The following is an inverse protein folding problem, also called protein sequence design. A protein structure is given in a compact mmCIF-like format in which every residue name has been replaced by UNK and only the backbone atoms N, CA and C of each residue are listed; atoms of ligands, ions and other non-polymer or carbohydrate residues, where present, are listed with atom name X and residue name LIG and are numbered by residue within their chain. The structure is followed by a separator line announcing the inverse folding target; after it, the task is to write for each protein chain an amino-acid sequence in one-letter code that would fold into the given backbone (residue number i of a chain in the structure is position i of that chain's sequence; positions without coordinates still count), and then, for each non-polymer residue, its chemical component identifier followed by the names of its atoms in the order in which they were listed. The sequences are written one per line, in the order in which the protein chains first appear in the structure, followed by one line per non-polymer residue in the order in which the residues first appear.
data_IF_869685387424
#
_entry.id   IF_869685387424
#
_cell.length_a   1.000
_cell.length_b   1.000
_cell.length_c   1.000
_cell.angle_alpha   90.00
_cell.angle_beta   90.00
_cell.angle_gamma   90.00
#
_symmetry.space_group_name_H-M   'P 1'
#
loop_
_entity.id
_entity.type
_entity.pdbx_description
1 polymer ?
#
# COMPACT_ATOMS: atom_id res chain seq x y z
N UNK A 1 -7.02 11.16 -5.95
CA UNK A 1 -5.56 11.19 -5.51
C UNK A 1 -4.64 12.47 -5.28
N UNK A 2 -4.62 13.17 -4.20
CA UNK A 2 -4.18 14.19 -3.95
C UNK A 2 -2.64 13.23 -3.28
N UNK A 3 -1.36 13.63 -3.50
CA UNK A 3 -0.14 13.25 -3.96
C UNK A 3 0.06 12.66 -2.72
N UNK A 4 -0.22 13.91 -1.27
CA UNK A 4 0.17 13.61 0.36
C UNK A 4 -0.57 12.79 0.56
N UNK A 5 -2.02 12.11 0.18
CA UNK A 5 -2.12 10.92 0.40
C UNK A 5 -1.92 9.87 0.35
N UNK A 6 -1.09 9.50 -0.81
CA UNK A 6 -0.56 8.98 -1.25
C UNK A 6 1.20 8.36 -0.77
N UNK A 7 1.33 9.40 -0.25
CA UNK A 7 2.73 9.29 0.61
C UNK A 7 3.05 8.39 1.32
N UNK A 8 1.77 7.83 2.63
CA UNK A 8 1.93 7.43 3.52
C UNK A 8 2.31 5.73 2.80
N UNK A 9 1.43 5.16 1.98
CA UNK A 9 1.69 4.06 1.36
C UNK A 9 2.60 3.87 0.49
N UNK A 10 3.22 5.00 -0.17
CA UNK A 10 4.37 4.69 -0.99
C UNK A 10 5.56 4.06 -0.73
N UNK A 11 5.75 5.10 0.80
CA UNK A 11 6.80 4.62 1.89
C UNK A 11 6.65 3.04 2.74
N UNK A 12 5.14 2.46 2.84
CA UNK A 12 4.99 1.16 3.53
C UNK A 12 5.37 0.54 1.90
N UNK A 13 5.17 0.64 0.94
CA UNK A 13 5.31 -0.67 -0.18
C UNK A 13 6.43 -0.14 -0.54
N UNK A 14 7.30 0.83 -0.40
CA UNK A 14 8.75 0.39 -0.78
C UNK A 14 9.14 0.40 0.29
N UNK A 15 9.23 0.09 1.92
CA UNK A 15 10.11 -0.28 2.70
C UNK A 15 9.73 -2.26 2.57
N UNK A 16 8.64 -2.66 1.86
CA UNK A 16 8.43 -3.62 2.02
C UNK A 16 8.96 -4.38 0.94
N UNK A 17 9.01 -3.64 -0.02
CA UNK A 17 10.00 -3.77 -1.53
C UNK A 17 11.30 -4.46 -1.13
N UNK A 18 11.78 -3.32 -0.45
CA UNK A 18 13.58 -3.15 -0.10
C UNK A 18 13.50 -4.61 1.03
N UNK A 19 12.95 -4.56 1.68
CA UNK A 19 13.02 -5.72 2.21
C UNK A 19 12.76 -7.44 2.14
N UNK A 20 12.15 -7.34 0.92
CA UNK A 20 11.64 -8.51 -0.08
C UNK A 20 10.04 -8.95 0.98
N UNK A 21 9.21 -8.16 1.59
CA UNK A 21 8.04 -8.80 2.22
C UNK A 21 7.62 -9.26 1.35
N UNK A 22 6.70 -10.32 2.03
CA UNK A 22 5.28 -10.80 1.72
C UNK A 22 3.73 -9.81 1.16
N UNK A 23 3.17 -9.74 0.77
CA UNK A 23 1.71 -9.50 0.44
C UNK A 23 1.53 -9.33 1.73
N UNK A 24 1.28 -10.30 2.82
CA UNK A 24 0.54 -10.53 3.76
C UNK A 24 1.07 -9.57 4.60
N UNK A 25 2.49 -9.62 4.94
CA UNK A 25 3.56 -8.92 5.44
C UNK A 25 3.33 -7.27 5.40
N UNK A 26 3.17 -6.77 4.77
CA UNK A 26 3.44 -5.61 3.71
C UNK A 26 1.69 -5.08 4.03
N UNK A 27 0.80 -6.05 4.07
CA UNK A 27 -0.57 -5.34 4.32
C UNK A 27 -0.27 -5.35 6.44
N UNK A 28 0.02 -6.13 7.02
CA UNK A 28 0.23 -6.01 8.29
C UNK A 28 1.15 -4.85 8.47
N UNK A 29 2.15 -4.30 7.83
CA UNK A 29 2.73 -2.88 8.27
C UNK A 29 1.66 -1.71 7.93
N UNK A 30 0.20 -1.62 7.41
CA UNK A 30 -0.87 -0.69 7.65
C UNK A 30 -1.61 -0.57 8.95
N UNK A 31 -1.18 -1.64 9.86
CA UNK A 31 -1.70 -1.30 10.88
C UNK A 31 -3.42 -1.36 11.14
N UNK A 32 -3.93 -0.03 11.57
CA UNK A 32 -5.11 0.30 11.66
C UNK A 32 -5.72 0.64 10.46
N UNK A 33 -4.76 1.07 9.45
CA UNK A 33 -5.55 0.85 8.14
C UNK A 33 -6.16 0.00 7.42
N UNK A 34 -5.30 -0.97 7.62
CA UNK A 34 -5.56 -2.43 6.90
C UNK A 34 -6.78 -3.49 7.99
N UNK A 35 -6.56 -2.90 9.19
CA UNK A 35 -8.65 -2.88 10.07
C UNK A 35 -9.23 -2.40 9.62
N UNK A 36 -9.14 -1.19 8.99
CA UNK A 36 -10.07 -0.18 8.91
C UNK A 36 -10.51 -0.82 7.61
N UNK A 37 -9.72 -1.11 6.77
CA UNK A 37 -10.74 -1.87 5.36
C UNK A 37 -11.32 -3.44 5.62
N UNK A 38 -10.57 -4.12 6.30
CA UNK A 38 -11.10 -5.02 6.92
C UNK A 38 -12.60 -5.20 7.42
N UNK A 39 -12.76 -4.02 8.30
CA UNK A 39 -14.17 -3.69 8.79
C UNK A 39 -15.07 -3.59 7.78
N UNK A 40 -14.56 -2.29 7.20
CA UNK A 40 -15.36 -1.92 5.95
C UNK A 40 -14.84 -2.26 4.86
N UNK A 41 -15.71 -3.29 4.57
CA UNK A 41 -15.42 -3.64 2.88
C UNK A 41 -15.85 -3.21 2.15
N UNK A 42 -17.15 -1.89 2.27
CA UNK A 42 -17.76 -1.41 1.25
C UNK A 42 -17.38 0.50 1.45
N UNK A 43 -16.25 0.36 2.08
CA UNK A 43 -15.80 1.89 2.23
C UNK A 43 -15.09 1.96 0.60
N UNK A 44 -14.96 3.39 0.73
CA UNK A 44 -13.73 3.89 -0.70
C UNK A 44 -12.49 4.64 0.41
N UNK A 45 -12.42 4.38 1.03
CA UNK A 45 -11.30 5.08 1.99
C UNK A 45 -10.07 3.48 1.60
N UNK A 46 -8.90 4.11 1.52
CA UNK A 46 -7.22 3.59 1.83
C UNK A 46 -7.28 2.50 0.56
N UNK A 47 -8.05 3.20 -1.11
CA UNK A 47 -7.78 2.67 -2.09
C UNK A 47 -6.70 1.87 -2.22
N UNK A 48 -4.93 2.00 -2.20
CA UNK A 48 -4.14 2.00 -2.27
C UNK A 48 -3.65 0.32 -1.16
N UNK A 49 -4.53 0.15 -0.32
CA UNK A 49 -4.23 -1.11 0.06
C UNK A 49 -5.49 -2.16 -0.28
N UNK A 50 -6.68 -1.69 -0.69
CA UNK A 50 -7.51 -2.30 -1.33
C UNK A 50 -7.26 -3.02 -2.48
N UNK A 51 -6.65 -2.08 -3.36
CA UNK A 51 -5.61 -2.18 -4.87
C UNK A 51 -4.66 -3.39 -4.67
N UNK A 52 -3.53 -3.41 -3.57
CA UNK A 52 -2.86 -4.29 -3.36
C UNK A 52 -3.39 -5.46 -2.79
N UNK A 53 -4.15 -5.50 -1.92
CA UNK A 53 -5.48 -6.86 -1.25
C UNK A 53 -5.45 -7.28 -2.96
N UNK A 54 -6.29 -7.09 -3.79
CA UNK A 54 -6.70 -7.72 -4.37
C UNK A 54 -6.17 -7.84 -5.82
N UNK A 55 -4.92 -7.00 -6.27
CA UNK A 55 -3.86 -7.56 -7.79
C UNK A 55 -2.55 -7.89 -6.63
N UNK A 56 -2.11 -7.77 -5.17
CA UNK A 56 -0.77 -8.07 -5.07
C UNK A 56 0.08 -7.73 -5.10
N UNK A 57 1.56 -7.95 -5.38
CA UNK A 57 2.45 -7.00 -6.21
C UNK A 57 2.12 -6.50 -7.46
N UNK A 58 1.90 -7.84 -8.25
CA UNK A 58 1.48 -7.44 -9.63
C UNK A 58 0.30 -6.11 -10.01
N UNK A 59 0.12 -5.61 -9.31
CA UNK A 59 -1.08 -4.70 -9.04
C UNK A 59 -0.38 -3.03 -8.59
N UNK A 60 0.61 -2.94 -8.20
CA UNK A 60 1.41 -2.02 -7.85
C UNK A 60 2.15 -1.56 -9.43
N UNK A 61 1.69 -0.53 -9.78
CA UNK A 61 2.41 0.19 -10.44
C UNK A 61 2.62 1.45 -9.67
N UNK A 62 4.39 1.42 -9.65
CA UNK A 62 4.62 2.63 -9.40
C UNK A 62 4.70 3.93 -10.83
N UNK A 63 3.49 4.65 -10.74
CA UNK A 63 3.93 5.38 -12.10
C UNK A 63 4.29 6.75 -11.81
N UNK A 64 5.79 6.26 -11.65
CA UNK A 64 7.07 7.31 -11.74
C UNK A 64 7.64 6.45 -10.82
N UNK A 65 9.53 6.56 -10.70
CA UNK A 65 10.58 6.43 -9.77
C UNK A 65 10.21 6.61 -8.42
N UNK A 66 9.11 6.06 -7.93
CA UNK A 66 8.54 6.35 -6.51
C UNK A 66 10.17 5.81 -6.02
N UNK A 67 10.71 6.31 -5.25
CA UNK A 67 11.85 6.47 -4.66
C UNK A 67 13.30 6.06 -5.08
N UNK A 68 13.91 7.31 -5.82
CA UNK A 68 15.25 6.73 -5.64
C UNK A 68 15.71 7.44 -4.21
N UNK A 69 16.40 6.02 -3.27
CA UNK A 69 17.18 6.52 -2.44
C UNK A 69 18.25 7.58 -2.22
N UNK A 70 18.32 8.43 -1.19
CA UNK A 70 19.47 9.26 -1.54
C UNK A 70 19.92 9.13 -0.27
#
# INVERSE_FOLDING_TARGET
NTAEQNQGSAKVFSFAKLNNLSEADTLQLFAEHYQSVLDHPTATDHQNIRQFMANGWAGIAFEGEALTAR
#
